data_IF_017915462241
#
_entry.id   IF_017915462241
#
_cell.length_a   1.000
_cell.length_b   1.000
_cell.length_c   1.000
_cell.angle_alpha   90.00
_cell.angle_beta   90.00
_cell.angle_gamma   90.00
#
_symmetry.space_group_name_H-M   'P 1'
#
loop_
_entity.id
_entity.type
_entity.pdbx_description
1 polymer ?
#
# COMPACT_ATOMS: atom_id res chain seq x y z
N UNK A 1 1.50 50.41 -9.33
CA UNK A 1 2.44 49.55 -9.05
C UNK A 1 1.80 48.05 -8.01
N UNK A 2 1.35 48.68 -6.99
CA UNK A 2 0.83 47.43 -5.99
C UNK A 2 -0.08 46.41 -6.17
N UNK A 3 -1.05 46.92 -7.21
CA UNK A 3 -1.77 45.96 -7.70
C UNK A 3 -1.70 44.48 -8.53
N UNK A 4 -0.39 44.75 -9.12
CA UNK A 4 0.19 43.64 -10.30
C UNK A 4 1.46 42.53 -9.25
N UNK A 5 1.81 43.24 -8.05
CA UNK A 5 2.45 42.67 -7.59
C UNK A 5 1.47 41.35 -6.37
N UNK A 6 0.50 41.72 -6.19
CA UNK A 6 -0.57 41.21 -5.07
C UNK A 6 -1.22 39.91 -6.21
N UNK A 7 -1.19 40.35 -7.35
CA UNK A 7 -1.82 39.11 -8.47
C UNK A 7 -0.68 38.18 -8.80
N UNK A 8 0.50 38.80 -8.85
CA UNK A 8 1.59 37.28 -9.02
C UNK A 8 1.81 36.81 -7.75
N UNK A 9 1.75 37.19 -6.52
CA UNK A 9 1.69 36.28 -5.55
C UNK A 9 0.98 35.51 -4.97
N UNK A 10 -0.03 36.13 -5.50
CA UNK A 10 -1.67 35.00 -5.95
C UNK A 10 -1.43 33.82 -6.51
N UNK A 11 -0.84 34.33 -7.77
CA UNK A 11 -0.48 33.26 -8.65
C UNK A 11 0.40 32.11 -8.42
N UNK A 12 1.74 32.88 -7.21
CA UNK A 12 2.48 31.80 -7.17
C UNK A 12 2.34 31.01 -5.97
N UNK A 13 1.18 31.48 -4.95
CA UNK A 13 0.74 30.83 -3.85
C UNK A 13 -0.86 29.75 -4.70
N UNK A 14 -1.20 29.90 -5.41
CA UNK A 14 -2.46 29.51 -6.13
C UNK A 14 -1.48 27.93 -7.38
N UNK A 15 -0.13 28.28 -7.62
CA UNK A 15 0.23 26.82 -8.76
C UNK A 15 1.15 25.97 -7.05
N UNK A 16 1.23 26.38 -5.93
CA UNK A 16 2.35 26.04 -4.91
C UNK A 16 1.31 25.06 -4.24
N UNK A 17 0.07 24.31 -4.27
CA UNK A 17 -0.84 23.53 -3.68
C UNK A 17 -1.31 22.65 -4.27
N UNK A 18 -1.12 22.25 -5.35
CA UNK A 18 -1.40 20.36 -5.91
C UNK A 18 -0.43 19.61 -5.62
N UNK A 19 -0.92 19.02 -4.54
CA UNK A 19 -0.27 18.03 -4.02
C UNK A 19 0.15 17.07 -5.38
N UNK A 20 1.44 16.38 -5.21
CA UNK A 20 2.09 15.98 -6.29
C UNK A 20 1.95 14.80 -5.73
N UNK A 21 2.22 13.59 -6.73
CA UNK A 21 2.54 12.26 -6.13
C UNK A 21 3.87 12.51 -5.74
N UNK A 22 4.31 11.41 -4.45
CA UNK A 22 5.75 11.18 -4.09
C UNK A 22 5.97 9.80 -4.38
N UNK A 23 6.93 9.62 -4.99
CA UNK A 23 7.38 8.37 -5.56
C UNK A 23 8.33 7.43 -4.70
N UNK A 24 7.69 6.48 -3.41
CA UNK A 24 8.79 5.92 -2.48
C UNK A 24 10.04 5.39 -3.09
N UNK A 25 10.85 5.65 -2.21
CA UNK A 25 12.22 5.09 -1.87
C UNK A 25 12.66 3.77 -1.86
N UNK A 26 12.88 3.34 -2.63
CA UNK A 26 13.56 1.69 -2.51
C UNK A 26 14.48 1.18 -2.24
N UNK A 27 15.08 1.07 -0.80
CA UNK A 27 16.06 0.98 -0.20
C UNK A 27 17.13 -0.37 -0.87
N UNK A 28 18.50 -0.17 -1.25
CA UNK A 28 18.55 -0.94 -2.14
C UNK A 28 19.34 -2.14 -1.21
N UNK A 29 18.94 -2.65 0.21
CA UNK A 29 19.30 -3.71 0.79
C UNK A 29 18.77 -4.71 0.91
N UNK A 30 17.00 -3.62 0.68
CA UNK A 30 15.74 -4.82 0.90
C UNK A 30 15.70 -6.05 0.15
N UNK A 31 15.86 -6.07 -1.32
CA UNK A 31 16.32 -7.01 -2.19
C UNK A 31 16.82 -8.26 -2.04
N UNK A 32 18.17 -8.01 -1.42
CA UNK A 32 19.00 -8.88 -1.23
C UNK A 32 18.49 -9.51 -0.23
N UNK A 33 17.94 -8.64 1.14
CA UNK A 33 17.57 -9.39 2.35
C UNK A 33 15.99 -10.14 1.69
N UNK A 34 15.23 -9.67 0.99
CA UNK A 34 14.16 -10.71 0.71
C UNK A 34 14.50 -11.82 -0.17
N UNK A 35 15.24 -12.14 -0.95
CA UNK A 35 16.13 -13.20 -1.74
C UNK A 35 16.36 -14.35 -0.42
N UNK A 36 17.80 -13.84 0.62
CA UNK A 36 18.30 -14.68 1.42
C UNK A 36 17.17 -15.07 2.37
N UNK A 37 16.01 -14.07 2.65
CA UNK A 37 14.74 -14.64 3.40
C UNK A 37 13.50 -15.87 2.45
N UNK A 38 13.30 -16.03 1.44
CA UNK A 38 12.89 -16.95 0.73
C UNK A 38 13.89 -18.17 0.78
N UNK A 39 14.98 -17.54 0.05
CA UNK A 39 15.97 -18.57 -0.47
C UNK A 39 16.01 -19.67 1.28
N UNK A 40 16.19 -19.08 2.17
CA UNK A 40 17.11 -19.55 3.46
C UNK A 40 15.38 -20.29 3.92
N UNK A 41 14.40 -20.67 3.52
CA UNK A 41 13.47 -21.35 3.84
C UNK A 41 13.09 -22.50 2.93
N UNK A 42 13.45 -21.94 2.30
CA UNK A 42 13.06 -23.11 0.85
C UNK A 42 14.35 -23.54 -0.20
N UNK A 43 15.81 -24.01 0.65
CA UNK A 43 17.16 -23.73 -0.56
C UNK A 43 17.07 -24.66 -1.32
N UNK A 44 16.16 -25.45 -1.25
CA UNK A 44 15.80 -26.35 -2.34
C UNK A 44 15.22 -26.04 -3.61
N UNK A 45 14.09 -24.79 -3.79
CA UNK A 45 13.63 -24.30 -4.89
C UNK A 45 14.97 -23.35 -5.06
N UNK A 46 15.84 -22.39 -4.37
CA UNK A 46 16.66 -21.39 -5.00
C UNK A 46 18.57 -22.19 -5.54
N UNK A 47 18.03 -23.19 -5.31
CA UNK A 47 19.35 -24.36 -6.05
C UNK A 47 19.53 -23.77 -7.43
N UNK A 48 18.47 -23.95 -8.45
CA UNK A 48 18.89 -22.93 -9.77
C UNK A 48 19.62 -21.89 -10.34
N UNK A 49 20.52 -21.49 -10.78
CA UNK A 49 20.31 -19.88 -11.06
C UNK A 49 19.29 -19.37 -11.79
N UNK A 50 18.06 -20.31 -12.03
CA UNK A 50 16.86 -20.00 -12.94
C UNK A 50 16.04 -19.67 -11.81
N UNK A 51 15.65 -20.13 -11.06
CA UNK A 51 14.55 -20.15 -9.77
C UNK A 51 15.23 -18.74 -9.11
N UNK A 52 16.88 -18.77 -8.57
CA UNK A 52 17.13 -17.56 -8.10
C UNK A 52 16.73 -16.21 -8.36
N UNK A 53 16.85 -16.13 -9.91
CA UNK A 53 16.98 -15.52 -10.77
C UNK A 53 15.68 -14.87 -10.71
N UNK A 54 14.30 -15.06 -10.70
CA UNK A 54 13.05 -15.24 -10.64
C UNK A 54 12.53 -14.69 -9.35
N UNK A 55 13.05 -15.17 -7.89
CA UNK A 55 13.08 -14.72 -6.92
C UNK A 55 13.82 -13.22 -6.84
N UNK A 56 14.80 -13.45 -6.71
CA UNK A 56 16.08 -11.72 -7.40
C UNK A 56 14.74 -10.81 -7.74
N UNK A 57 14.39 -11.29 -9.11
CA UNK A 57 13.02 -10.09 -10.11
C UNK A 57 12.52 -9.69 -8.85
N UNK A 58 11.72 -10.89 -8.10
CA UNK A 58 10.79 -10.57 -7.74
C UNK A 58 10.83 -9.93 -6.07
N UNK A 59 11.74 -10.14 -5.86
CA UNK A 59 12.41 -9.22 -4.29
C UNK A 59 12.90 -7.81 -5.22
N UNK A 60 12.72 -7.48 -6.52
CA UNK A 60 12.82 -6.01 -7.12
C UNK A 60 12.00 -5.30 -5.52
N UNK A 61 11.63 -4.32 -5.45
CA UNK A 61 11.00 -3.00 -5.24
C UNK A 61 10.06 -2.96 -3.82
N UNK A 62 10.83 -3.88 -2.75
CA UNK A 62 10.26 -4.15 -1.66
C UNK A 62 11.08 -2.64 -0.82
N UNK A 63 9.46 -1.95 -0.50
CA UNK A 63 9.56 -1.03 1.06
C UNK A 63 10.75 -1.32 2.10
N UNK A 64 10.15 -2.57 2.64
CA UNK A 64 10.44 -3.13 3.67
C UNK A 64 10.47 -4.57 3.70
N UNK A 65 10.58 -5.76 4.46
CA UNK A 65 10.70 -7.04 4.20
C UNK A 65 9.21 -7.11 4.92
N UNK A 66 8.23 -6.03 5.86
CA UNK A 66 7.03 -6.22 6.71
C UNK A 66 5.95 -7.52 6.21
N UNK A 67 5.80 -6.99 4.30
CA UNK A 67 4.63 -7.56 3.95
C UNK A 67 5.35 -9.21 3.75
N UNK A 68 6.68 -9.02 3.37
CA UNK A 68 6.56 -10.84 2.95
C UNK A 68 6.83 -11.54 4.30
N UNK A 69 7.25 -10.92 5.66
CA UNK A 69 7.16 -11.79 6.86
C UNK A 69 6.15 -11.92 7.70
N UNK A 70 4.77 -10.81 7.03
CA UNK A 70 3.93 -10.88 7.87
C UNK A 70 2.95 -12.48 7.04
N UNK A 71 3.10 -12.37 5.36
CA UNK A 71 2.57 -13.14 4.54
C UNK A 71 2.83 -14.52 4.95
N UNK A 72 4.15 -14.95 4.98
CA UNK A 72 5.38 -16.33 5.06
C UNK A 72 4.30 -16.56 7.06
N UNK A 73 3.80 -15.89 7.76
CA UNK A 73 3.45 -16.28 8.95
C UNK A 73 2.09 -16.62 8.84
N UNK A 74 1.39 -15.55 8.03
CA UNK A 74 -0.45 -15.78 7.55
C UNK A 74 -0.34 -17.96 6.71
N UNK A 75 0.17 -17.61 5.53
CA UNK A 75 -0.04 -18.54 4.77
C UNK A 75 0.57 -19.85 5.26
N UNK A 76 0.16 -21.19 4.98
CA UNK A 76 0.54 -22.27 5.82
C UNK A 76 1.93 -22.73 5.13
N UNK A 77 2.87 -23.56 5.71
CA UNK A 77 3.87 -23.98 5.14
C UNK A 77 4.23 -24.47 3.87
N UNK A 78 2.89 -25.24 3.68
CA UNK A 78 2.95 -26.59 2.50
C UNK A 78 2.29 -25.15 1.26
N UNK A 79 1.92 -23.85 1.57
CA UNK A 79 1.64 -23.03 0.00
C UNK A 79 2.67 -21.93 0.16
N UNK A 80 3.85 -22.28 0.52
CA UNK A 80 4.80 -21.43 0.28
C UNK A 80 6.28 -22.46 0.49
N UNK A 81 6.64 -23.53 -0.21
CA UNK A 81 7.85 -24.28 -0.13
C UNK A 81 7.63 -24.21 -1.74
N UNK A 82 6.82 -24.10 -2.76
CA UNK A 82 7.05 -24.13 -4.12
C UNK A 82 7.87 -22.45 -4.42
N UNK A 83 8.42 -22.89 -6.23
CA UNK A 83 8.97 -21.25 -6.29
C UNK A 83 7.93 -20.81 -6.89
N UNK A 84 6.99 -21.27 -7.59
CA UNK A 84 5.74 -20.42 -7.60
C UNK A 84 5.27 -19.39 -6.59
N UNK A 85 4.78 -19.94 -6.11
CA UNK A 85 4.13 -19.46 -4.00
C UNK A 85 4.83 -18.14 -3.53
N UNK A 86 6.68 -18.60 -3.78
CA UNK A 86 7.47 -17.71 -3.68
C UNK A 86 7.41 -16.48 -4.13
N UNK A 87 7.72 -16.78 -5.10
CA UNK A 87 7.66 -15.35 -6.30
C UNK A 87 6.33 -14.67 -5.93
N UNK A 88 5.08 -15.65 -6.18
CA UNK A 88 3.46 -14.41 -6.32
C UNK A 88 3.46 -13.96 -4.50
N UNK A 89 4.13 -14.59 -3.69
CA UNK A 89 4.29 -13.78 -2.40
C UNK A 89 4.90 -12.26 -2.32
N UNK A 90 6.23 -12.62 -3.07
CA UNK A 90 7.16 -12.02 -3.03
C UNK A 90 6.91 -10.57 -4.18
N UNK A 91 5.99 -11.11 -5.27
CA UNK A 91 5.43 -9.66 -6.06
C UNK A 91 4.63 -9.29 -5.51
N UNK A 92 3.63 -9.84 -4.72
CA UNK A 92 2.86 -9.09 -4.20
C UNK A 92 3.17 -7.84 -3.00
N UNK A 93 4.08 -8.19 -2.74
CA UNK A 93 4.65 -7.59 -1.83
C UNK A 93 5.44 -6.09 -2.49
N UNK A 94 5.59 -6.01 -3.78
CA UNK A 94 6.17 -4.81 -4.14
C UNK A 94 5.50 -3.49 -3.76
N UNK A 95 6.00 -2.89 -3.56
CA UNK A 95 5.81 -1.31 -2.91
C UNK A 95 4.65 -1.30 -1.74
N UNK A 96 4.40 -2.39 -1.17
CA UNK A 96 3.52 -2.90 -0.05
C UNK A 96 4.30 -2.10 1.18
N UNK A 97 3.98 -1.50 2.43
CA UNK A 97 4.89 -0.96 3.34
C UNK A 97 3.59 -2.53 4.62
N UNK A 98 4.81 -3.12 5.35
CA UNK A 98 4.68 -3.79 6.59
C UNK A 98 3.90 -3.35 7.56
N UNK A 99 3.94 -1.63 8.04
CA UNK A 99 2.76 -0.77 8.66
C UNK A 99 1.39 -0.67 7.89
N UNK A 100 1.48 -0.72 6.36
CA UNK A 100 0.16 -0.68 5.64
C UNK A 100 -0.61 -2.46 6.18
N UNK A 101 0.39 -3.08 5.83
CA UNK A 101 -0.31 -4.76 5.86
C UNK A 101 -0.54 -4.97 7.16
N UNK A 102 0.13 -4.37 8.05
CA UNK A 102 -0.09 -4.88 9.48
C UNK A 102 -1.64 -4.24 10.09
N UNK A 103 -1.16 -2.91 9.59
CA UNK A 103 -2.68 -2.28 9.98
C UNK A 103 -4.64 -3.31 9.39
N UNK A 104 -4.01 -3.39 8.15
CA UNK A 104 -5.14 -3.86 6.97
C UNK A 104 -5.75 -5.25 7.99
N UNK A 105 -4.77 -5.93 7.68
CA UNK A 105 -4.87 -7.73 8.38
C UNK A 105 -5.57 -6.99 9.76
N UNK A 106 -5.09 -6.54 10.84
CA UNK A 106 -5.70 -5.99 12.21
C UNK A 106 -6.85 -5.90 12.36
N UNK A 107 -7.63 -5.28 10.94
CA UNK A 107 -8.86 -4.88 11.34
C UNK A 107 -9.48 -6.04 10.66
N UNK A 108 -9.52 -6.91 9.59
CA UNK A 108 -10.33 -7.79 9.02
C UNK A 108 -10.27 -9.08 9.71
N UNK A 109 -11.42 -9.68 9.57
CA UNK A 109 -11.72 -11.21 9.87
C UNK A 109 -10.36 -11.98 9.92
N UNK A 110 -10.75 -13.21 10.56
CA UNK A 110 -9.59 -14.17 10.35
C UNK A 110 -9.81 -14.71 9.23
N UNK A 111 -10.80 -15.24 8.84
CA UNK A 111 -11.05 -16.21 7.76
C UNK A 111 -11.19 -15.46 6.26
N UNK A 112 -11.26 -13.99 5.90
CA UNK A 112 -10.89 -13.11 4.72
C UNK A 112 -9.20 -12.84 5.06
N UNK A 113 -8.58 -13.82 5.82
CA UNK A 113 -6.85 -13.46 5.96
C UNK A 113 -5.57 -14.90 6.08
N UNK A 114 -6.41 -15.99 5.61
CA UNK A 114 -5.86 -16.90 6.11
C UNK A 114 -5.56 -18.02 5.29
N UNK A 115 -5.89 -18.04 4.00
CA UNK A 115 -5.48 -18.69 2.61
C UNK A 115 -4.39 -17.58 1.88
N UNK A 116 -3.89 -18.63 1.14
CA UNK A 116 -3.11 -18.16 -0.05
C UNK A 116 -3.53 -17.05 -0.95
N UNK A 117 -3.93 -17.82 -1.63
CA UNK A 117 -4.99 -16.63 -2.05
C UNK A 117 -5.77 -15.30 -2.16
N UNK A 118 -6.36 -14.91 -0.47
CA UNK A 118 -6.62 -14.09 0.12
C UNK A 118 -5.28 -12.75 0.24
N UNK A 119 -3.91 -13.77 0.99
CA UNK A 119 -3.00 -12.69 1.49
C UNK A 119 -2.50 -11.90 0.08
N UNK A 120 -2.45 -12.69 -0.72
CA UNK A 120 -1.95 -12.08 -2.13
C UNK A 120 -2.79 -11.18 -2.44
N UNK A 121 -3.91 -11.35 -2.55
CA UNK A 121 -4.92 -10.72 -2.81
C UNK A 121 -4.49 -9.17 -1.81
N UNK A 122 -4.75 -9.10 -1.01
CA UNK A 122 -4.54 -7.92 0.09
C UNK A 122 -3.42 -6.96 -0.02
N UNK A 123 -1.98 -7.94 -0.64
CA UNK A 123 -0.39 -7.41 -0.66
C UNK A 123 -0.89 -6.78 -2.22
N UNK A 124 -1.77 -7.29 -3.25
CA UNK A 124 -1.85 -6.65 -4.31
C UNK A 124 -2.44 -4.82 -3.57
N UNK A 125 -3.42 -5.43 -3.15
CA UNK A 125 -4.68 -3.86 -2.83
C UNK A 125 -3.91 -2.79 -1.62
N UNK A 126 -2.98 -3.58 -1.41
CA UNK A 126 -1.59 -2.90 -0.47
C UNK A 126 -0.83 -1.57 -1.27
N UNK A 127 -0.72 -1.86 -2.59
CA UNK A 127 0.59 -1.55 -3.50
C UNK A 127 0.54 0.17 -3.03
N UNK A 128 1.71 0.47 -2.84
CA UNK A 128 1.23 1.92 -2.65
C UNK A 128 0.57 2.72 -1.46
N UNK A 129 -0.17 2.30 -0.90
CA UNK A 129 -0.83 2.61 0.28
C UNK A 129 -0.18 3.14 1.03
N UNK A 130 -0.46 4.33 1.66
CA UNK A 130 0.10 4.75 3.10
C UNK A 130 -0.58 4.56 4.36
N UNK A 131 0.19 3.85 5.04
CA UNK A 131 -0.67 3.99 6.36
C UNK A 131 -1.27 4.86 6.76
N UNK A 132 -0.94 5.88 6.98
CA UNK A 132 -1.73 7.25 7.49
C UNK A 132 -2.91 7.32 6.91
N UNK A 133 -3.25 7.36 5.47
CA UNK A 133 -3.90 7.21 4.88
C UNK A 133 -5.19 6.28 5.57
N UNK A 134 -4.94 5.06 5.62
CA UNK A 134 -5.45 3.66 5.78
C UNK A 134 -5.99 4.44 7.39
N UNK A 135 -5.12 4.28 8.47
CA UNK A 135 -5.05 4.35 9.60
C UNK A 135 -6.12 5.78 9.95
N UNK A 136 -6.27 7.03 9.04
CA UNK A 136 -7.02 8.13 9.07
C UNK A 136 -8.78 7.72 8.84
N UNK A 137 -8.76 6.62 7.89
CA UNK A 137 -9.72 6.24 7.24
C UNK A 137 -10.22 5.16 8.52
N UNK A 138 -9.67 4.30 8.47
CA UNK A 138 -10.05 3.32 10.10
C UNK A 138 -10.57 4.15 11.15
N UNK A 139 -10.02 4.88 11.69
CA UNK A 139 -10.23 5.76 12.65
C UNK A 139 -11.67 6.36 12.73
N UNK A 140 -12.24 7.13 11.85
CA UNK A 140 -13.76 7.19 11.22
C UNK A 140 -14.60 6.22 11.29
N UNK A 141 -14.53 4.40 10.74
CA UNK A 141 -15.06 3.56 10.14
C UNK A 141 -15.46 2.92 11.82
N UNK A 142 -16.75 2.35 11.75
CA UNK A 142 -16.98 1.12 13.02
C UNK A 142 -16.08 0.02 11.89
N UNK A 143 -15.82 -0.63 12.94
CA UNK A 143 -15.27 -1.87 12.57
C UNK A 143 -16.11 -3.16 11.60
N UNK A 144 -17.45 -2.92 11.70
CA UNK A 144 -17.96 -3.37 10.74
C UNK A 144 -18.34 -3.19 9.68
N UNK A 145 -18.09 -1.34 8.97
CA UNK A 145 -17.81 -1.41 7.81
C UNK A 145 -16.03 -1.89 6.93
N UNK A 146 -15.45 -1.87 7.49
CA UNK A 146 -13.71 -2.63 6.91
C UNK A 146 -13.65 -4.20 8.27
N UNK A 147 -14.25 -4.84 7.35
CA UNK A 147 -13.92 -6.13 7.77
C UNK A 147 -13.80 -7.75 6.90
N UNK A 148 -14.56 -6.89 5.45
CA UNK A 148 -14.01 -7.98 4.59
C UNK A 148 -13.14 -7.68 3.13
N UNK A 149 -12.69 -8.04 2.38
CA UNK A 149 -12.01 -8.40 1.14
C UNK A 149 -13.00 -6.83 0.58
N UNK A 150 -14.04 -7.31 -0.10
CA UNK A 150 -14.50 -6.15 -0.34
C UNK A 150 -14.44 -4.29 0.17
N UNK A 151 -14.49 -4.06 1.49
CA UNK A 151 -14.25 -2.92 1.94
C UNK A 151 -12.55 -2.75 2.04
N UNK A 152 -11.84 -3.82 2.37
CA UNK A 152 -10.24 -3.42 1.81
C UNK A 152 -10.02 -2.58 0.45
N UNK A 153 -11.04 -3.40 -0.71
CA UNK A 153 -10.32 -2.74 -1.74
C UNK A 153 -11.07 -1.79 -1.70
N UNK A 154 -12.34 -0.60 -1.01
CA UNK A 154 -13.22 0.17 -1.12
C UNK A 154 -11.95 1.00 -0.89
N UNK A 155 -11.62 0.84 0.75
CA UNK A 155 -10.70 2.09 1.18
C UNK A 155 -9.32 2.13 0.55
N UNK A 156 -8.75 0.97 0.04
CA UNK A 156 -6.92 0.78 -0.35
C UNK A 156 -7.03 1.45 -1.57
N UNK A 157 -8.24 1.72 -2.49
CA UNK A 157 -7.68 2.27 -3.86
C UNK A 157 -7.90 3.59 -3.75
N UNK A 158 -8.33 4.11 -2.75
CA UNK A 158 -8.55 5.64 -2.28
C UNK A 158 -6.69 5.98 -1.73
N UNK A 159 -6.76 4.94 -0.73
CA UNK A 159 -5.51 5.34 -0.55
C UNK A 159 -3.83 5.02 -0.80
N UNK A 160 -4.14 4.90 -2.20
CA UNK A 160 -2.92 5.05 -3.21
C UNK A 160 -1.84 5.87 -3.44
N UNK A 161 -1.17 6.70 -3.17
CA UNK A 161 -0.63 7.91 -3.52
C UNK A 161 0.13 8.63 -2.44
N UNK A 162 0.24 9.62 -2.50
CA UNK A 162 0.32 10.74 -1.25
C UNK A 162 -0.91 11.45 -0.56
N UNK A 163 -0.82 10.88 0.36
CA UNK A 163 -2.56 11.57 1.51
C UNK A 163 -1.69 13.03 1.98
N UNK A 164 -3.18 13.61 1.93
CA UNK A 164 -3.30 15.00 2.82
C UNK A 164 -4.23 14.95 4.06
N UNK A 165 -3.79 14.84 5.17
CA UNK A 165 -4.37 14.44 6.24
C UNK A 165 -5.19 15.76 6.65
N UNK A 166 -4.81 16.42 6.51
CA UNK A 166 -5.25 17.77 6.79
C UNK A 166 -6.45 18.11 6.05
N UNK A 167 -6.52 18.12 4.42
CA UNK A 167 -7.60 17.81 3.74
C UNK A 167 -8.45 16.67 3.66
N UNK A 168 -8.31 15.61 4.36
CA UNK A 168 -9.30 14.56 4.92
C UNK A 168 -10.50 14.82 6.13
N UNK A 169 -9.32 15.20 6.97
CA UNK A 169 -9.92 16.31 8.28
C UNK A 169 -10.73 17.17 8.99
N UNK A 170 -10.71 18.36 7.19
CA UNK A 170 -11.46 19.28 6.53
C UNK A 170 -12.82 18.56 5.84
N UNK A 171 -12.61 17.58 5.23
CA UNK A 171 -13.67 17.07 4.26
C UNK A 171 -14.62 16.44 5.10
N UNK A 172 -13.91 15.90 6.55
CA UNK A 172 -14.70 14.79 7.62
C UNK A 172 -15.20 15.72 8.47
N UNK A 173 -15.48 17.01 7.94
CA UNK A 173 -15.67 18.21 9.40
C UNK A 173 -16.82 18.95 8.63
N UNK A 174 -16.41 19.34 7.37
CA UNK A 174 -16.94 20.22 6.93
C UNK A 174 -18.63 19.86 5.89
N UNK A 175 -17.75 18.76 4.94
CA UNK A 175 -18.65 18.09 4.11
C UNK A 175 -19.47 16.67 3.92
N UNK A 176 -18.66 15.90 5.01
CA UNK A 176 -19.20 14.84 5.58
C UNK A 176 -19.20 14.52 6.74
N UNK A 177 -19.64 13.24 7.11
CA UNK A 177 -19.62 12.85 8.82
C UNK A 177 -18.67 11.97 8.98
N UNK A 178 -18.15 11.73 8.05
CA UNK A 178 -17.39 10.29 7.79
C UNK A 178 -17.82 9.39 8.84
N UNK A 179 -18.77 8.74 8.94
CA UNK A 179 -19.72 8.00 9.90
C UNK A 179 -19.81 6.70 9.22
N UNK A 180 -19.96 6.20 8.08
CA UNK A 180 -19.92 5.13 7.05
C UNK A 180 -18.89 5.24 5.89
N UNK A 181 -18.78 4.20 5.31
CA UNK A 181 -17.72 3.78 4.19
C UNK A 181 -17.86 4.61 3.31
N UNK A 182 -18.82 4.72 2.55
CA UNK A 182 -19.09 5.72 1.04
C UNK A 182 -18.25 7.59 1.64
N UNK A 183 -18.97 7.79 2.42
CA UNK A 183 -18.69 9.15 2.82
C UNK A 183 -17.01 9.60 3.07
N UNK A 184 -16.66 8.02 3.85
CA UNK A 184 -15.11 8.07 4.09
C UNK A 184 -14.31 8.37 2.88
N UNK A 185 -14.62 6.86 2.06
CA UNK A 185 -14.07 6.52 0.25
C UNK A 185 -14.58 8.19 -0.42
N UNK A 186 -15.50 9.02 -0.55
CA UNK A 186 -15.63 10.29 -0.57
C UNK A 186 -14.81 11.28 -0.40
N UNK A 187 -14.23 11.29 0.63
CA UNK A 187 -13.71 12.27 1.67
C UNK A 187 -12.26 11.57 1.32
N UNK A 188 -11.82 10.74 1.45
CA UNK A 188 -10.08 10.13 0.84
C UNK A 188 -9.87 10.31 -0.59
N UNK A 189 -10.71 10.12 -1.52
CA UNK A 189 -10.91 10.55 -3.17
C UNK A 189 -10.36 12.04 -3.54
N UNK A 190 -11.01 13.19 -2.70
CA UNK A 190 -10.64 14.46 -2.41
C UNK A 190 -9.86 14.61 -2.19
N UNK A 191 -8.67 13.82 -1.21
CA UNK A 191 -7.47 14.37 -0.18
C UNK A 191 -6.29 13.83 -0.54
N UNK A 192 -6.28 12.61 -1.91
CA UNK A 192 -4.96 11.58 -2.19
C UNK A 192 -4.18 12.29 -3.62
N UNK A 193 -3.34 12.64 -4.10
CA UNK A 193 -2.81 12.61 -4.80
C UNK A 193 -2.17 11.14 -5.40
N UNK A 194 -3.02 10.36 -6.25
CA UNK A 194 -2.46 9.58 -6.90
C UNK A 194 -1.14 9.27 -7.57
N UNK A 195 -0.28 8.17 -7.80
CA UNK A 195 0.30 8.16 -9.29
C UNK A 195 -0.31 8.28 -10.80
N UNK A 196 0.68 9.14 -11.08
CA UNK A 196 0.09 9.34 -12.92
C UNK A 196 0.44 7.99 -13.38
N UNK A 197 -0.62 8.05 -14.64
CA UNK A 197 0.15 6.95 -15.71
C UNK A 197 1.59 6.97 -15.98
N UNK A 198 2.22 8.35 -15.87
CA UNK A 198 3.84 8.54 -16.10
C UNK A 198 4.74 8.08 -14.90
N UNK A 199 3.77 8.68 -13.89
CA UNK A 199 4.70 7.95 -12.53
C UNK A 199 4.75 6.83 -12.07
N UNK A 200 3.70 5.81 -12.83
CA UNK A 200 3.65 3.98 -12.72
C UNK A 200 4.61 3.44 -13.57
N UNK A 201 5.24 4.05 -14.77
CA UNK A 201 5.86 3.76 -15.90
C UNK A 201 7.54 4.11 -15.02
N UNK A 202 7.36 5.26 -14.19
CA UNK A 202 9.16 5.51 -13.44
C UNK A 202 9.27 4.44 -12.68
N UNK A 203 8.04 3.69 -11.64
CA UNK A 203 8.22 2.97 -10.70
C UNK A 203 8.57 1.37 -11.91
#
# INVERSE_FOLDING_TARGET
>A
MFRAVILLAAIVYLTSTMAQFQAPQIPSHTQAQCVEKLCANNPGECSSRTEHRMIFDACSRQLDLGCIDLSMKLISSYEQNEIEEMVSIARSCQYVSGYAHQTAMKNMYRYDRDEFSEITFINSRLWLVQNSCLASALSRLHPRDFDSLEDLKAITNQCTGTFDVACFEKQCKSKYSCNDQEEVVDALRSCISGPSKVDRRRL
#
